data_IF_044569853791
#
_entry.id   IF_044569853791
#
_cell.length_a   1.000
_cell.length_b   1.000
_cell.length_c   1.000
_cell.angle_alpha   90.00
_cell.angle_beta   90.00
_cell.angle_gamma   90.00
#
_symmetry.space_group_name_H-M   'P 1'
#
loop_
_entity.id
_entity.type
_entity.pdbx_description
1 polymer ?
#
# COMPACT_ATOMS: atom_id res chain seq x y z
N UNK A 1 -6.70 -21.74 -2.15
CA UNK A 1 -6.74 -21.13 -2.13
C UNK A 1 -7.03 -19.92 -0.88
N UNK A 2 -5.87 -19.08 -0.20
CA UNK A 2 -5.95 -18.47 0.44
C UNK A 2 -7.51 -17.35 0.99
N UNK A 3 -8.77 -17.53 1.46
CA UNK A 3 -9.72 -16.99 1.34
C UNK A 3 -9.81 -15.69 2.23
N UNK A 4 -9.23 -14.68 2.25
CA UNK A 4 -9.87 -13.54 3.29
C UNK A 4 -11.41 -12.67 3.55
N UNK A 5 -11.41 -13.54 4.81
CA UNK A 5 -13.20 -12.90 5.05
C UNK A 5 -13.29 -11.35 5.74
N UNK A 6 -11.95 -10.55 6.11
CA UNK A 6 -11.71 -9.21 6.34
C UNK A 6 -10.67 -8.92 6.20
N UNK A 7 -10.50 -7.14 5.76
CA UNK A 7 -9.46 -6.62 5.94
C UNK A 7 -8.32 -6.56 6.94
N UNK A 8 -8.65 -7.13 8.20
CA UNK A 8 -7.68 -7.21 9.02
C UNK A 8 -6.73 -8.51 8.79
N UNK A 9 -7.49 -9.84 8.32
CA UNK A 9 -6.96 -10.80 7.96
C UNK A 9 -5.87 -10.28 6.70
N UNK A 10 -6.39 -9.84 5.52
CA UNK A 10 -5.92 -9.08 4.38
C UNK A 10 -4.98 -8.57 4.67
N UNK A 11 -4.30 -7.63 5.85
CA UNK A 11 -3.79 -6.90 6.23
C UNK A 11 -2.57 -7.52 6.74
N UNK A 12 -2.76 -8.41 7.80
CA UNK A 12 -2.22 -9.01 8.37
C UNK A 12 -1.52 -9.70 7.76
N UNK A 13 -1.76 -11.09 6.92
CA UNK A 13 -1.10 -11.86 5.33
C UNK A 13 -0.06 -11.09 5.13
N UNK A 14 -0.69 -9.52 4.51
CA UNK A 14 0.68 -9.12 3.91
C UNK A 14 1.77 -8.20 4.98
N UNK A 15 1.43 -7.90 6.05
CA UNK A 15 2.50 -8.02 7.25
C UNK A 15 3.10 -8.68 7.16
N UNK A 16 3.25 -10.20 7.70
CA UNK A 16 3.34 -11.06 7.99
C UNK A 16 4.04 -11.62 6.57
N UNK A 17 3.64 -11.80 4.94
CA UNK A 17 4.64 -11.85 4.16
C UNK A 17 5.77 -10.21 3.72
N UNK A 18 5.46 -9.41 4.18
CA UNK A 18 6.75 -8.23 4.11
C UNK A 18 7.25 -8.77 5.22
N UNK A 19 7.48 -9.03 6.01
CA UNK A 19 8.16 -9.32 7.37
C UNK A 19 9.35 -10.88 7.23
N UNK A 20 8.49 -11.65 6.19
CA UNK A 20 9.39 -12.72 6.18
C UNK A 20 9.92 -12.40 4.71
N UNK A 21 9.97 -11.35 4.01
CA UNK A 21 10.88 -10.63 2.87
C UNK A 21 11.93 -10.12 2.98
N UNK A 22 12.07 -9.54 4.27
CA UNK A 22 13.16 -9.12 5.54
C UNK A 22 13.87 -9.55 5.18
N UNK A 23 13.57 -10.86 5.92
CA UNK A 23 14.56 -11.91 6.34
C UNK A 23 15.39 -12.90 4.99
N UNK A 24 14.42 -13.14 4.02
CA UNK A 24 14.85 -14.09 2.75
C UNK A 24 14.05 -13.08 1.76
N UNK A 25 14.52 -12.26 0.89
CA UNK A 25 14.18 -11.71 -0.49
C UNK A 25 13.22 -12.53 -1.29
N UNK A 26 14.09 -13.97 -1.13
CA UNK A 26 13.26 -14.73 -1.89
C UNK A 26 11.96 -15.61 -1.37
N UNK A 27 11.28 -15.50 -0.17
CA UNK A 27 10.42 -15.99 0.34
C UNK A 27 9.17 -16.65 -0.01
N UNK A 28 9.13 -17.44 -0.18
CA UNK A 28 8.16 -18.43 -1.43
C UNK A 28 6.75 -17.99 -0.48
N UNK A 29 5.75 -17.79 -1.58
CA UNK A 29 4.21 -17.79 -1.37
C UNK A 29 3.66 -16.38 -1.65
N UNK A 30 4.14 -15.69 -2.26
CA UNK A 30 3.61 -14.21 -3.09
C UNK A 30 2.55 -14.78 -4.04
N UNK A 31 2.32 -15.55 -5.00
CA UNK A 31 1.08 -15.77 -5.34
C UNK A 31 0.17 -16.14 -5.11
N UNK A 32 0.33 -16.98 -3.94
CA UNK A 32 -0.66 -17.20 -2.93
C UNK A 32 -1.60 -16.23 -2.37
N UNK A 33 -1.07 -15.29 -1.62
CA UNK A 33 -1.21 -13.98 -1.08
C UNK A 33 -1.79 -13.47 -2.16
N UNK A 34 -1.28 -13.21 -3.30
CA UNK A 34 -1.78 -12.46 -4.50
C UNK A 34 -3.10 -12.62 -4.77
N UNK A 35 -3.48 -14.04 -5.18
CA UNK A 35 -4.47 -15.00 -5.67
C UNK A 35 -5.55 -14.21 -4.35
N UNK A 36 -5.36 -14.54 -3.50
CA UNK A 36 -6.28 -14.35 -1.94
C UNK A 36 -6.51 -13.11 -2.09
N UNK A 37 -5.46 -11.72 -2.04
CA UNK A 37 -6.11 -10.52 -2.09
C UNK A 37 -6.58 -9.97 -3.40
N UNK A 38 -6.35 -10.79 -4.45
CA UNK A 38 -7.52 -10.94 -5.83
C UNK A 38 -8.91 -10.77 -5.48
N UNK A 39 -9.38 -12.26 -4.57
CA UNK A 39 -10.43 -12.29 -4.51
C UNK A 39 -11.10 -11.27 -3.42
N UNK A 40 -10.21 -11.27 -2.53
CA UNK A 40 -10.97 -10.29 -1.63
C UNK A 40 -11.23 -8.78 -1.84
N UNK A 41 -10.19 -8.22 -2.88
CA UNK A 41 -10.28 -6.79 -3.71
C UNK A 41 -11.54 -7.43 -4.43
N UNK A 42 -11.71 -8.46 -5.49
CA UNK A 42 -12.87 -8.02 -5.98
C UNK A 42 -14.34 -8.10 -5.21
N UNK A 43 -14.09 -9.12 -4.33
CA UNK A 43 -15.65 -9.53 -3.12
C UNK A 43 -15.94 -7.96 -2.53
N UNK A 44 -14.76 -6.87 -2.93
CA UNK A 44 -15.06 -5.52 -1.45
C UNK A 44 -14.52 -4.32 -2.29
N UNK A 45 -14.03 -4.34 -3.37
CA UNK A 45 -14.13 -3.02 -4.61
C UNK A 45 -14.73 -3.30 -5.98
N UNK A 46 -15.85 -2.36 -5.78
CA UNK A 46 -16.84 -2.35 -7.19
C UNK A 46 -16.27 -1.85 -8.06
N UNK A 47 -15.42 -0.79 -8.42
CA UNK A 47 -14.72 -0.56 -9.93
C UNK A 47 -14.06 -1.63 -9.67
N UNK A 48 -13.27 -2.08 -9.65
CA UNK A 48 -12.21 -3.29 -9.90
C UNK A 48 -12.96 -4.63 -9.91
N UNK A 49 -13.99 -5.10 -9.21
CA UNK A 49 -15.28 -6.15 -9.82
C UNK A 49 -15.32 -5.71 -11.37
N UNK A 50 -15.92 -4.64 -11.29
CA UNK A 50 -16.90 -4.16 -12.72
C UNK A 50 -15.50 -4.19 -14.16
N UNK A 51 -14.31 -3.96 -13.95
CA UNK A 51 -13.01 -4.45 -14.70
C UNK A 51 -13.17 -5.92 -15.19
N UNK A 52 -12.83 -6.56 -13.58
CA UNK A 52 -12.58 -7.82 -13.82
C UNK A 52 -13.39 -8.74 -14.92
N UNK A 53 -15.21 -8.29 -14.48
CA UNK A 53 -15.96 -8.70 -15.19
C UNK A 53 -16.29 -8.38 -16.93
N UNK A 54 -15.93 -7.65 -16.76
CA UNK A 54 -15.62 -6.91 -18.66
C UNK A 54 -14.69 -7.64 -19.29
N UNK A 55 -13.61 -7.97 -18.51
CA UNK A 55 -12.62 -8.54 -19.23
C UNK A 55 -12.95 -10.56 -18.48
N UNK A 56 -14.21 -11.16 -18.26
CA UNK A 56 -14.55 -12.34 -18.21
C UNK A 56 -13.55 -12.77 -17.12
N UNK A 57 -12.56 -12.16 -15.92
CA UNK A 57 -11.69 -13.13 -14.90
C UNK A 57 -12.44 -12.33 -13.92
N UNK A 58 -12.36 -13.60 -13.24
CA UNK A 58 -12.72 -13.97 -11.68
C UNK A 58 -12.02 -14.69 -11.27
N UNK A 59 -12.31 -14.68 -9.73
CA UNK A 59 -11.00 -15.59 -8.75
C UNK A 59 -11.60 -17.12 -8.90
N UNK A 60 -12.15 -17.15 -9.36
CA UNK A 60 -12.42 -19.23 -10.07
C UNK A 60 -11.57 -19.02 -11.32
N UNK A 61 -11.70 -17.78 -12.34
CA UNK A 61 -11.15 -18.01 -13.55
C UNK A 61 -9.38 -17.71 -13.59
N UNK A 62 -9.20 -17.36 -12.76
CA UNK A 62 -7.30 -16.60 -12.69
C UNK A 62 -6.55 -17.37 -11.56
N UNK A 63 -5.93 -18.37 -12.27
CA UNK A 63 -5.02 -19.34 -12.24
C UNK A 63 -3.70 -19.38 -11.44
N UNK A 64 -3.14 -18.14 -12.20
CA UNK A 64 -1.57 -17.14 -11.78
C UNK A 64 -1.86 -16.07 -11.57
N UNK A 65 -1.40 -15.32 -10.81
CA UNK A 65 -1.46 -14.14 -10.11
C UNK A 65 -0.42 -13.28 -10.91
N UNK A 66 -0.02 -13.75 -12.39
CA UNK A 66 0.46 -13.19 -13.54
C UNK A 66 -1.01 -12.75 -14.09
N UNK A 67 -1.98 -13.22 -14.55
CA UNK A 67 -3.05 -13.49 -14.78
C UNK A 67 -4.12 -12.36 -14.19
N UNK A 68 -3.87 -11.94 -13.07
CA UNK A 68 -4.70 -10.54 -12.28
C UNK A 68 -4.67 -9.19 -13.43
N UNK A 69 -5.93 -8.85 -13.65
CA UNK A 69 -6.14 -7.54 -14.48
C UNK A 69 -5.35 -6.50 -13.61
N UNK A 70 -4.73 -5.46 -14.54
CA UNK A 70 -3.88 -4.48 -14.21
C UNK A 70 -5.25 -3.03 -14.32
N UNK A 71 -4.99 -2.27 -13.02
CA UNK A 71 -5.43 -1.59 -13.28
C UNK A 71 -4.46 0.16 -13.80
N UNK A 72 -5.48 0.95 -14.60
CA UNK A 72 -4.36 1.84 -15.37
C UNK A 72 -4.74 2.66 -14.59
N UNK A 73 -3.81 3.52 -13.99
CA UNK A 73 -2.72 4.26 -13.16
C UNK A 73 -3.94 5.42 -13.48
N UNK A 74 -4.94 5.96 -14.43
CA UNK A 74 -5.62 6.86 -14.61
C UNK A 74 -7.15 6.94 -13.64
N UNK A 75 -7.30 5.57 -13.36
CA UNK A 75 -8.60 5.24 -12.96
C UNK A 75 -8.49 5.81 -11.56
N UNK A 76 -7.73 5.48 -10.89
CA UNK A 76 -7.53 6.74 -9.15
C UNK A 76 -7.90 7.96 -9.30
N UNK A 77 -7.94 8.64 -10.46
CA UNK A 77 -8.56 10.41 -10.69
C UNK A 77 -9.36 10.31 -10.39
N UNK A 78 -11.01 9.34 -11.35
CA UNK A 78 -11.74 9.08 -11.63
C UNK A 78 -12.86 8.35 -10.47
N UNK A 79 -12.20 6.97 -10.25
CA UNK A 79 -12.62 6.25 -9.38
C UNK A 79 -12.72 6.40 -7.85
N UNK A 80 -12.91 5.72 -6.96
CA UNK A 80 -12.32 5.53 -5.90
C UNK A 80 -12.06 3.88 -5.26
N UNK A 81 -10.69 3.77 -6.11
CA UNK A 81 -10.64 1.78 -6.16
C UNK A 81 -9.97 1.82 -4.67
N UNK A 82 -10.59 1.19 -3.51
CA UNK A 82 -10.70 1.05 -2.31
C UNK A 82 -11.62 -0.16 -2.21
N UNK A 83 -11.62 -0.83 -1.15
CA UNK A 83 -12.25 -1.91 -0.23
C UNK A 83 -12.89 -1.47 1.22
N UNK A 84 -12.40 -0.12 1.46
CA UNK A 84 -12.88 0.85 2.27
C UNK A 84 -14.45 1.36 2.19
N UNK A 85 -15.45 1.39 2.96
CA UNK A 85 -16.33 1.50 3.04
C UNK A 85 -16.02 3.41 3.73
N UNK A 86 -16.95 4.43 3.42
CA UNK A 86 -16.48 5.65 3.61
C UNK A 86 -16.20 6.18 4.95
N UNK A 87 -17.24 5.84 5.66
CA UNK A 87 -16.72 5.61 7.09
C UNK A 87 -15.59 5.72 7.41
N UNK A 88 -14.81 4.41 7.16
CA UNK A 88 -13.67 3.58 7.68
C UNK A 88 -12.43 4.65 6.81
N UNK A 89 -12.64 5.73 6.05
CA UNK A 89 -11.30 6.72 4.98
C UNK A 89 -11.00 7.80 5.99
N UNK A 90 -9.84 6.72 6.85
CA UNK A 90 -9.23 7.88 7.84
C UNK A 90 -8.11 8.80 7.37
N UNK A 91 -7.33 8.58 6.32
CA UNK A 91 -6.24 9.31 5.71
C UNK A 91 -6.57 8.94 3.62
N UNK A 92 -5.92 10.04 3.88
CA UNK A 92 -6.39 10.75 1.88
C UNK A 92 -4.50 10.58 1.09
N UNK A 93 -4.34 10.04 0.84
CA UNK A 93 -3.14 10.73 -0.23
C UNK A 93 -3.43 11.08 -1.29
N UNK A 94 -3.31 11.89 -2.17
CA UNK A 94 -3.38 12.17 -3.32
C UNK A 94 -1.69 12.43 -4.18
N UNK A 95 -2.08 12.29 -5.55
CA UNK A 95 -0.85 12.21 -6.39
C UNK A 95 -0.47 13.80 -6.48
N UNK A 96 0.90 13.92 -6.95
CA UNK A 96 1.45 15.09 -7.48
C UNK A 96 0.73 16.00 -8.70
N UNK A 97 -0.52 16.18 -8.59
CA UNK A 97 -0.92 16.53 -10.01
C UNK A 97 -1.02 17.78 -10.20
N UNK A 98 -0.59 18.84 -11.39
CA UNK A 98 -0.62 20.17 -11.62
C UNK A 98 -1.75 20.93 -11.49
N UNK A 99 -2.72 19.80 -11.66
CA UNK A 99 -4.23 20.30 -11.59
C UNK A 99 -5.29 19.71 -10.19
N UNK A 100 -5.72 20.74 -9.68
CA UNK A 100 -6.74 20.02 -8.47
C UNK A 100 -7.09 19.55 -8.21
N UNK A 101 -8.11 19.24 -9.73
CA UNK A 101 -9.23 18.39 -10.26
C UNK A 101 -8.81 16.84 -10.79
N UNK A 102 -7.53 16.77 -11.23
CA UNK A 102 -6.83 15.23 -11.44
C UNK A 102 -5.81 14.92 -10.78
N UNK A 103 -6.19 15.14 -9.69
CA UNK A 103 -5.03 13.71 -8.89
C UNK A 103 -5.83 12.35 -8.22
N UNK A 104 -5.17 11.89 -8.57
CA UNK A 104 -5.36 10.56 -7.95
C UNK A 104 -5.85 10.49 -6.08
N UNK A 105 -6.75 9.41 -6.11
CA UNK A 105 -6.87 9.48 -4.33
C UNK A 105 -6.73 7.85 -3.85
N UNK A 106 -6.21 7.84 -3.12
CA UNK A 106 -5.46 6.68 -1.98
C UNK A 106 -6.07 6.93 -0.50
N UNK A 107 -6.99 6.00 -0.58
CA UNK A 107 -7.87 5.79 0.87
C UNK A 107 -7.02 4.94 1.83
N UNK A 108 -6.44 5.15 3.06
CA UNK A 108 -6.22 4.35 4.28
C UNK A 108 -7.25 4.60 5.43
N UNK A 109 -7.31 3.00 6.13
CA UNK A 109 -7.54 2.94 7.74
C UNK A 109 -6.22 2.94 8.02
N UNK A 110 -6.89 2.79 9.87
CA UNK A 110 -4.77 2.52 10.49
C UNK A 110 -4.58 1.38 10.14
N UNK A 111 -5.85 0.12 9.45
CA UNK A 111 -4.58 -1.03 9.33
C UNK A 111 -4.21 -1.09 7.88
N UNK A 112 -4.65 -0.45 6.98
CA UNK A 112 -3.78 -0.23 5.73
C UNK A 112 -2.64 0.76 6.01
N UNK A 113 -2.27 1.45 6.40
CA UNK A 113 -1.65 2.35 6.88
C UNK A 113 -0.38 1.79 7.58
N UNK A 114 -0.70 0.88 8.54
CA UNK A 114 0.30 0.01 9.17
C UNK A 114 0.69 -0.77 8.22
N UNK A 115 0.14 -1.82 7.32
CA UNK A 115 1.08 -2.55 6.20
C UNK A 115 2.07 -1.40 5.63
N UNK A 116 1.59 -0.49 5.36
CA UNK A 116 2.16 0.85 4.15
C UNK A 116 3.28 0.99 5.33
N UNK A 117 3.77 1.26 6.38
CA UNK A 117 4.46 1.44 7.44
C UNK A 117 5.22 0.36 7.14
N UNK A 118 4.57 -0.89 7.29
CA UNK A 118 5.74 -2.43 7.93
C UNK A 118 6.68 -2.59 6.37
N UNK A 119 6.01 -2.01 5.17
CA UNK A 119 6.64 -2.24 4.07
C UNK A 119 7.64 -1.32 3.82
N UNK A 120 7.45 0.06 4.43
CA UNK A 120 8.01 1.65 3.99
C UNK A 120 9.54 0.82 4.85
N UNK A 121 9.41 0.95 6.11
CA UNK A 121 11.05 0.64 6.63
C UNK A 121 12.05 -0.20 6.44
N UNK A 122 11.92 -1.08 6.09
CA UNK A 122 12.52 -2.13 6.03
C UNK A 122 13.33 -2.23 4.33
N UNK A 123 12.82 -1.21 3.53
CA UNK A 123 12.89 -1.32 2.00
C UNK A 123 13.91 0.32 2.42
N UNK A 124 13.18 1.20 3.03
CA UNK A 124 14.07 2.30 2.91
C UNK A 124 15.64 2.18 4.16
N UNK A 125 15.30 1.33 5.07
CA UNK A 125 16.98 1.16 5.74
C UNK A 125 17.76 0.27 5.46
N UNK A 126 17.22 -0.55 4.25
CA UNK A 126 17.95 -1.77 3.45
C UNK A 126 19.00 -0.90 2.33
N UNK A 127 17.98 -0.58 1.82
CA UNK A 127 19.24 0.74 0.56
C UNK A 127 18.92 2.34 0.40
N UNK A 128 18.41 2.84 1.35
CA UNK A 128 19.05 4.55 1.56
C UNK A 128 19.10 4.57 2.68
N UNK A 129 20.16 3.83 3.83
CA UNK A 129 20.51 4.38 4.67
C UNK A 129 21.66 3.00 5.39
N UNK A 130 23.16 4.04 4.98
CA UNK A 130 24.13 3.13 5.45
C UNK A 130 24.15 3.35 6.95
N UNK A 131 25.50 1.95 7.48
CA UNK A 131 25.06 1.88 8.68
C UNK A 131 25.42 2.63 10.15
N UNK A 132 25.16 3.50 9.59
CA UNK A 132 25.05 4.98 10.84
C UNK A 132 25.25 6.44 10.25
N UNK A 133 24.01 6.71 9.56
CA UNK A 133 24.34 8.16 9.11
C UNK A 133 24.61 9.06 10.21
N UNK A 134 25.33 10.06 10.44
CA UNK A 134 25.61 10.63 11.36
C UNK A 134 24.62 11.95 11.19
N UNK A 135 23.72 12.95 9.90
CA UNK A 135 23.08 13.40 9.54
C UNK A 135 21.80 12.97 8.29
N UNK A 136 21.10 13.38 8.79
CA UNK A 136 20.04 13.18 7.31
C UNK A 136 19.64 14.38 7.05
N UNK A 137 19.37 15.06 6.25
CA UNK A 137 18.52 16.51 5.65
C UNK A 137 17.67 16.32 4.91
N UNK A 138 16.35 16.92 5.63
CA UNK A 138 15.06 16.39 4.53
C UNK A 138 14.59 17.48 4.17
N UNK A 139 14.58 17.78 2.34
CA UNK A 139 14.41 18.63 1.71
C UNK A 139 12.81 18.54 1.20
N UNK A 140 11.74 18.92 2.24
CA UNK A 140 10.30 18.85 1.97
C UNK A 140 9.30 19.49 3.22
N UNK A 141 8.51 19.85 2.54
CA UNK A 141 7.43 20.79 3.56
C UNK A 141 7.57 19.62 4.64
N UNK A 142 6.92 19.98 6.06
CA UNK A 142 6.86 19.47 7.26
C UNK A 142 4.90 18.63 6.79
N UNK A 143 4.98 17.83 7.27
CA UNK A 143 3.39 16.81 7.34
C UNK A 143 2.33 17.72 7.36
N UNK A 144 1.95 18.82 8.30
CA UNK A 144 1.26 20.14 8.78
C UNK A 144 0.86 20.75 7.04
N UNK A 145 1.81 20.93 6.45
CA UNK A 145 1.75 21.54 5.30
C UNK A 145 1.07 21.11 3.99
N UNK A 146 1.62 19.73 4.17
CA UNK A 146 1.02 18.84 2.88
C UNK A 146 0.64 17.16 3.64
N UNK A 147 -0.13 17.16 3.90
CA UNK A 147 -1.11 15.73 4.76
C UNK A 147 -1.14 15.11 3.97
N UNK A 148 -1.96 14.98 3.24
CA UNK A 148 -2.13 14.34 1.37
C UNK A 148 -0.88 13.65 1.09
N UNK A 149 0.38 14.60 0.94
CA UNK A 149 1.78 13.77 0.55
C UNK A 149 1.78 12.59 1.15
N UNK A 150 1.98 11.14 0.33
CA UNK A 150 2.44 10.01 0.65
C UNK A 150 4.11 10.16 0.82
N UNK A 151 4.66 10.94 0.19
CA UNK A 151 5.98 10.94 0.08
C UNK A 151 6.47 11.78 1.38
N UNK A 152 5.65 12.78 1.87
CA UNK A 152 6.07 13.62 2.85
C UNK A 152 5.73 12.41 4.39
N UNK A 153 4.07 11.91 3.87
CA UNK A 153 4.13 10.84 5.12
C UNK A 153 5.42 9.63 5.67
N UNK A 154 5.93 9.41 4.29
CA UNK A 154 7.38 8.13 4.47
C UNK A 154 8.54 8.98 5.15
N UNK A 155 8.54 10.06 4.88
CA UNK A 155 9.86 10.97 5.52
C UNK A 155 9.73 10.92 6.44
N UNK A 156 8.55 11.64 7.21
CA UNK A 156 8.00 12.03 8.53
C UNK A 156 7.89 11.01 9.60
N UNK A 157 7.80 9.36 8.70
CA UNK A 157 7.63 8.22 9.58
C UNK A 157 9.37 7.64 9.87
N UNK A 158 10.08 8.09 8.66
CA UNK A 158 11.68 7.77 8.81
C UNK A 158 12.04 8.52 9.41
N UNK A 159 12.10 9.92 9.44
CA UNK A 159 12.76 11.09 10.23
C UNK A 159 12.48 10.53 11.83
N UNK A 160 10.98 10.08 12.12
CA UNK A 160 10.54 9.67 14.07
C UNK A 160 11.53 8.41 14.25
N UNK A 161 11.36 7.70 13.00
CA UNK A 161 12.26 6.17 13.61
C UNK A 161 13.67 6.23 13.63
N UNK A 162 13.93 7.28 12.82
CA UNK A 162 15.92 7.54 13.28
C UNK A 162 16.04 7.98 14.20
N UNK A 163 15.14 9.46 14.58
CA UNK A 163 15.48 10.21 16.12
C UNK A 163 15.27 9.32 17.44
N UNK A 164 14.52 8.20 16.96
CA UNK A 164 14.47 6.85 18.29
C UNK A 164 15.43 6.37 18.43
N UNK A 165 16.44 6.46 17.16
CA UNK A 165 17.66 5.59 17.51
C UNK A 165 18.65 6.05 18.11
N UNK A 166 19.01 7.39 18.20
CA UNK A 166 19.74 8.02 18.86
C UNK A 166 19.73 8.14 20.42
N UNK A 167 18.88 7.73 20.91
CA UNK A 167 18.59 8.16 22.67
C UNK A 167 17.96 6.25 22.85
N UNK A 168 18.59 5.10 22.07
CA UNK A 168 18.60 4.07 22.73
C UNK A 168 20.62 3.69 22.51
#
# INVERSE_FOLDING_TARGET
MTNFTSLTEACDAVSTFIQRCVGDPNAAGFGELALGLFAFQFAHNTPFANLCQAENLTPETVGDWRDIPTVQTRAFKSLDLTVLPEADRETLFRSSGTTQFDRSRHFHCAETLSVYHASLWPWFAGHLVDESPNRLLFLFPELGQAPESSLVHMMDTVAKRLAKREYC
#
